data_IF_229407986536
#
_entry.id   IF_229407986536
#
_cell.length_a   1.000
_cell.length_b   1.000
_cell.length_c   1.000
_cell.angle_alpha   90.00
_cell.angle_beta   90.00
_cell.angle_gamma   90.00
#
_symmetry.space_group_name_H-M   'P 1'
#
loop_
_entity.id
_entity.type
_entity.pdbx_description
1 polymer ?
#
# COMPACT_ATOMS: atom_id res chain seq x y z
N UNK A 1 91.76 -38.30 -41.48
CA UNK A 1 91.20 -36.52 -41.50
C UNK A 1 91.46 -36.13 -40.37
N UNK A 2 92.54 -35.62 -39.73
CA UNK A 2 92.65 -34.85 -38.60
C UNK A 2 91.56 -33.51 -38.45
N UNK A 3 90.80 -33.77 -37.79
CA UNK A 3 89.86 -31.95 -37.95
C UNK A 3 90.80 -31.22 -37.56
N UNK A 4 91.50 -29.88 -37.87
CA UNK A 4 92.10 -28.99 -36.69
C UNK A 4 90.80 -28.10 -35.70
N UNK A 5 91.74 -28.43 -34.72
CA UNK A 5 90.59 -28.31 -33.76
C UNK A 5 90.67 -26.45 -33.64
N UNK A 6 91.31 -26.05 -33.69
CA UNK A 6 91.28 -24.71 -33.90
C UNK A 6 90.44 -24.16 -34.69
N UNK A 7 90.33 -24.74 -36.32
CA UNK A 7 89.23 -24.33 -36.81
C UNK A 7 88.07 -25.09 -36.87
N UNK A 8 88.09 -26.17 -35.85
CA UNK A 8 86.39 -26.11 -35.22
C UNK A 8 85.78 -25.33 -34.18
N UNK A 9 87.17 -25.22 -33.54
CA UNK A 9 86.83 -23.56 -32.15
C UNK A 9 86.42 -22.37 -33.01
N UNK A 10 87.27 -22.48 -33.74
CA UNK A 10 86.81 -21.36 -34.39
C UNK A 10 85.43 -20.81 -35.07
N UNK A 11 85.30 -21.83 -35.96
CA UNK A 11 83.83 -21.96 -36.34
C UNK A 11 82.71 -22.13 -35.69
N UNK A 12 83.01 -22.67 -34.59
CA UNK A 12 82.11 -22.57 -33.06
C UNK A 12 81.59 -21.54 -32.16
N UNK A 13 82.99 -20.93 -32.16
CA UNK A 13 82.40 -19.54 -31.65
C UNK A 13 81.78 -17.95 -32.60
N UNK A 14 81.93 -18.51 -33.68
CA UNK A 14 81.34 -17.31 -34.78
C UNK A 14 79.93 -18.15 -34.64
N UNK A 15 80.08 -19.40 -35.00
CA UNK A 15 78.06 -19.60 -35.27
C UNK A 15 77.30 -19.15 -33.50
N UNK A 16 78.45 -19.56 -32.65
CA UNK A 16 77.92 -18.85 -31.02
C UNK A 16 77.79 -17.70 -31.05
N UNK A 17 78.76 -16.77 -31.43
CA UNK A 17 78.76 -15.52 -31.50
C UNK A 17 77.55 -14.64 -32.51
N UNK A 18 77.18 -15.05 -33.24
CA UNK A 18 75.90 -15.32 -34.65
C UNK A 18 74.54 -15.48 -34.01
N UNK A 19 74.49 -16.34 -33.56
CA UNK A 19 73.36 -16.85 -32.35
C UNK A 19 72.89 -16.43 -31.61
N UNK A 20 74.10 -15.71 -30.10
CA UNK A 20 73.75 -14.96 -28.95
C UNK A 20 73.76 -12.99 -30.12
N UNK A 21 74.38 -12.80 -30.71
CA UNK A 21 74.20 -11.77 -31.88
C UNK A 21 72.94 -11.38 -32.19
N UNK A 22 72.88 -12.57 -32.48
CA UNK A 22 70.83 -12.43 -33.13
C UNK A 22 69.80 -12.23 -31.82
N UNK A 23 70.12 -13.07 -30.59
CA UNK A 23 69.25 -12.79 -29.82
C UNK A 23 69.28 -11.42 -29.01
N UNK A 24 70.30 -11.24 -28.83
CA UNK A 24 70.94 -9.92 -28.19
C UNK A 24 70.26 -8.49 -29.18
N UNK A 25 70.32 -8.74 -30.27
CA UNK A 25 69.37 -7.52 -31.26
C UNK A 25 67.81 -7.79 -31.07
N UNK A 26 67.16 -8.93 -30.79
CA UNK A 26 65.66 -9.17 -30.96
C UNK A 26 65.46 -8.91 -29.15
N UNK A 27 66.50 -8.36 -28.39
CA UNK A 27 65.92 -8.37 -27.10
C UNK A 27 65.70 -6.92 -26.96
N UNK A 28 65.84 -5.84 -27.87
CA UNK A 28 66.49 -4.25 -27.79
C UNK A 28 64.96 -3.57 -28.71
N UNK A 29 64.22 -4.15 -28.95
CA UNK A 29 63.23 -3.98 -30.01
C UNK A 29 61.74 -4.17 -29.53
N UNK A 30 61.88 -4.66 -28.14
CA UNK A 30 60.54 -4.52 -27.63
C UNK A 30 60.75 -3.37 -26.97
N UNK A 31 59.53 -2.27 -26.86
CA UNK A 31 59.02 -1.63 -26.71
C UNK A 31 58.51 -2.10 -24.82
N UNK A 32 58.93 -1.77 -24.10
CA UNK A 32 58.77 -2.18 -22.84
C UNK A 32 57.40 -1.33 -22.06
N UNK A 33 57.03 -0.44 -23.01
CA UNK A 33 55.30 -0.39 -22.92
C UNK A 33 54.36 -1.33 -22.64
N UNK A 34 53.67 -1.64 -22.11
CA UNK A 34 52.59 -2.64 -21.56
C UNK A 34 51.96 -2.31 -23.23
N UNK A 35 51.39 -3.45 -23.79
CA UNK A 35 50.46 -2.85 -25.17
C UNK A 35 49.02 -1.88 -24.33
N UNK A 36 48.94 -1.18 -25.52
CA UNK A 36 48.21 -0.03 -24.47
C UNK A 36 47.20 -0.97 -25.31
N UNK A 37 46.35 -1.58 -23.96
CA UNK A 37 45.21 -2.46 -24.42
C UNK A 37 44.09 -1.37 -24.44
N UNK A 38 43.38 -1.06 -25.59
CA UNK A 38 42.03 -0.67 -26.05
C UNK A 38 41.35 -0.50 -24.44
N UNK A 39 41.17 0.64 -24.34
CA UNK A 39 40.63 0.22 -22.54
C UNK A 39 39.23 -0.53 -22.88
N UNK A 40 38.86 -1.34 -22.42
CA UNK A 40 37.65 -2.74 -22.82
C UNK A 40 36.25 -1.85 -22.82
N UNK A 41 36.00 -1.82 -23.65
CA UNK A 41 34.94 -0.40 -24.00
C UNK A 41 33.91 -1.44 -22.79
N UNK A 42 33.90 -0.21 -21.75
CA UNK A 42 32.70 -0.40 -21.00
C UNK A 42 31.32 -0.10 -21.35
N UNK A 43 30.97 -0.28 -22.22
CA UNK A 43 29.56 -0.12 -22.82
C UNK A 43 28.97 -0.65 -22.16
N UNK A 44 29.20 -2.13 -21.96
CA UNK A 44 28.36 -3.54 -20.95
C UNK A 44 28.49 -2.84 -19.19
N UNK A 45 29.41 -2.14 -18.75
CA UNK A 45 29.70 -1.70 -17.42
C UNK A 45 28.64 -0.21 -17.13
N UNK A 46 27.86 0.15 -18.09
CA UNK A 46 27.17 1.86 -17.93
C UNK A 46 25.93 1.15 -16.96
N UNK A 47 26.39 1.08 -15.54
CA UNK A 47 25.19 1.00 -14.65
C UNK A 47 24.15 1.95 -14.98
N UNK A 48 24.15 2.83 -14.98
CA UNK A 48 23.95 4.40 -15.39
C UNK A 48 22.99 4.46 -16.55
N UNK A 49 22.80 3.55 -17.32
CA UNK A 49 22.34 3.81 -18.93
C UNK A 49 21.27 2.00 -18.84
N UNK A 50 21.26 1.66 -17.21
CA UNK A 50 20.66 0.32 -17.36
C UNK A 50 19.58 0.80 -15.78
N UNK A 51 20.21 1.84 -15.33
CA UNK A 51 18.32 2.27 -14.26
C UNK A 51 17.56 2.92 -14.71
N UNK A 52 16.56 2.11 -15.11
CA UNK A 52 14.88 2.90 -15.40
C UNK A 52 15.24 4.56 -14.61
N UNK A 53 14.05 5.21 -15.24
CA UNK A 53 14.44 6.45 -14.84
C UNK A 53 12.99 6.35 -13.39
N UNK A 54 13.01 6.81 -12.55
CA UNK A 54 12.62 7.02 -11.30
C UNK A 54 12.25 8.52 -10.85
N UNK A 55 11.09 8.23 -9.94
CA UNK A 55 10.91 9.76 -9.71
C UNK A 55 11.44 10.35 -8.35
N UNK A 56 11.26 10.81 -8.15
CA UNK A 56 12.27 11.79 -7.25
C UNK A 56 12.10 11.23 -6.01
N UNK A 57 13.37 10.74 -4.98
CA UNK A 57 13.12 10.68 -3.69
C UNK A 57 13.88 11.85 -2.62
N UNK A 58 13.05 11.48 -1.50
CA UNK A 58 13.45 12.30 -0.32
C UNK A 58 12.49 13.65 0.31
N UNK A 59 11.35 13.18 0.12
CA UNK A 59 10.40 14.14 0.64
C UNK A 59 10.23 13.83 2.22
N UNK A 60 10.34 14.92 3.03
CA UNK A 60 9.72 14.57 4.43
C UNK A 60 8.11 14.52 4.68
N UNK A 61 7.46 14.08 5.45
CA UNK A 61 6.42 14.24 5.93
C UNK A 61 5.86 15.67 6.47
N UNK A 62 5.21 16.38 6.06
CA UNK A 62 4.88 17.82 6.98
C UNK A 62 3.02 17.85 7.09
N UNK A 63 2.65 18.19 8.12
CA UNK A 63 1.80 18.70 8.15
C UNK A 63 1.35 20.09 8.42
N UNK A 64 0.55 20.45 7.89
CA UNK A 64 -0.45 22.16 8.02
C UNK A 64 -0.93 22.27 9.19
N UNK A 65 -1.75 21.44 9.40
CA UNK A 65 -3.15 21.85 11.01
C UNK A 65 -2.02 22.02 11.99
N UNK A 66 -2.49 23.11 12.87
CA UNK A 66 -2.60 23.42 13.92
C UNK A 66 -3.72 23.27 15.28
N UNK A 67 -4.52 22.27 15.05
CA UNK A 67 -5.60 21.81 15.79
C UNK A 67 -4.62 21.12 16.89
N UNK A 68 -5.91 21.43 18.12
CA UNK A 68 -5.41 20.60 19.52
C UNK A 68 -4.99 19.04 19.38
N UNK A 69 -4.27 18.61 20.15
CA UNK A 69 -4.27 17.57 20.57
C UNK A 69 -5.06 16.51 20.34
N UNK A 70 -5.64 15.62 19.22
CA UNK A 70 -6.63 14.75 18.86
C UNK A 70 -5.95 13.13 19.28
N UNK A 71 -6.46 12.60 19.32
CA UNK A 71 -6.87 11.24 19.72
C UNK A 71 -7.10 10.00 18.22
N UNK A 72 -6.10 9.59 17.32
CA UNK A 72 -5.70 8.86 16.38
C UNK A 72 -5.83 7.43 16.77
N UNK A 73 -6.79 6.52 16.64
CA UNK A 73 -7.00 5.04 16.43
C UNK A 73 -6.39 4.22 15.34
N UNK A 74 -5.25 3.66 15.34
CA UNK A 74 -4.58 2.84 13.59
C UNK A 74 -5.04 1.38 14.68
N UNK A 75 -5.88 0.87 13.67
CA UNK A 75 -6.09 -0.76 13.24
C UNK A 75 -4.91 -1.42 13.30
N UNK A 76 -3.99 -2.49 13.56
CA UNK A 76 -2.79 -3.22 13.60
C UNK A 76 -3.32 -4.57 12.54
N UNK A 77 -4.80 -4.56 12.55
CA UNK A 77 -5.01 -6.13 11.62
C UNK A 77 -5.06 -7.34 12.43
N UNK A 78 -5.62 -7.89 12.50
CA UNK A 78 -5.61 -9.36 13.10
C UNK A 78 -4.50 -9.95 12.91
N UNK A 79 -3.60 -10.43 14.11
CA UNK A 79 -2.17 -10.90 13.97
C UNK A 79 -2.13 -12.40 13.46
N UNK A 80 -1.64 -12.36 12.50
CA UNK A 80 -1.25 -13.58 11.85
C UNK A 80 0.11 -12.99 11.67
N UNK A 81 0.74 -11.91 11.73
CA UNK A 81 2.25 -11.67 11.62
C UNK A 81 3.05 -12.49 12.85
N UNK A 82 3.49 -13.77 11.99
CA UNK A 82 4.36 -14.69 13.35
C UNK A 82 5.46 -14.11 13.24
N UNK A 83 6.27 -14.52 14.29
CA UNK A 83 7.74 -14.30 14.23
C UNK A 83 8.30 -15.56 13.22
N UNK A 84 8.76 -14.75 11.87
CA UNK A 84 9.26 -15.69 10.80
C UNK A 84 9.87 -14.80 9.84
N UNK A 85 10.71 -14.73 9.39
CA UNK A 85 11.16 -13.94 8.38
C UNK A 85 10.18 -14.98 7.16
N UNK A 86 9.09 -15.27 7.05
CA UNK A 86 8.46 -16.17 5.96
C UNK A 86 8.25 -15.19 4.58
N UNK A 87 9.03 -14.88 3.40
CA UNK A 87 8.83 -14.53 2.20
C UNK A 87 7.46 -14.45 2.06
N UNK A 88 7.46 -13.29 1.19
CA UNK A 88 6.40 -13.12 0.55
C UNK A 88 5.86 -13.90 -0.17
N UNK A 89 4.35 -14.16 -0.45
CA UNK A 89 4.46 -15.79 -1.48
C UNK A 89 3.88 -14.75 -2.15
N UNK A 90 4.53 -14.90 -3.02
CA UNK A 90 4.15 -14.25 -4.71
C UNK A 90 2.83 -15.26 -4.83
N UNK A 91 1.96 -14.52 -5.84
CA UNK A 91 0.55 -14.90 -5.80
C UNK A 91 0.71 -15.79 -7.02
N UNK A 92 1.53 -16.99 -6.67
CA UNK A 92 1.33 -18.37 -7.86
C UNK A 92 0.77 -19.50 -6.84
N UNK A 93 -0.55 -19.96 -6.66
CA UNK A 93 -0.81 -20.88 -6.52
C UNK A 93 -1.97 -20.71 -5.63
N UNK A 94 -3.51 -20.78 -6.33
CA UNK A 94 -4.18 -22.04 -6.17
C UNK A 94 -5.53 -21.19 -7.40
N UNK A 95 -6.13 -22.42 -8.33
CA UNK A 95 -7.06 -21.85 -8.98
C UNK A 95 -8.45 -21.87 -8.47
N UNK A 96 -8.72 -21.87 -7.72
CA UNK A 96 -10.31 -21.77 -6.92
C UNK A 96 -10.58 -20.48 -6.29
N UNK A 97 -9.45 -19.44 -5.81
CA UNK A 97 -9.76 -18.02 -5.07
C UNK A 97 -8.57 -17.51 -5.72
N UNK A 98 -9.33 -16.10 -6.37
CA UNK A 98 -8.52 -15.41 -6.29
C UNK A 98 -7.52 -15.38 -5.57
N UNK A 99 -5.87 -15.38 -6.04
CA UNK A 99 -4.87 -15.14 -4.96
C UNK A 99 -4.82 -13.79 -4.14
N UNK A 100 -5.23 -13.55 -3.02
CA UNK A 100 -5.08 -11.95 -2.59
C UNK A 100 -4.06 -11.78 -2.49
N UNK A 101 -3.33 -10.87 -3.49
CA UNK A 101 -2.16 -9.91 -3.43
C UNK A 101 -2.01 -8.88 -2.45
N UNK A 102 -1.46 -9.74 -1.57
CA UNK A 102 -1.32 -8.88 -0.08
C UNK A 102 0.53 -8.90 -0.45
N UNK A 103 0.76 -7.76 -0.35
CA UNK A 103 1.71 -6.79 -0.73
C UNK A 103 2.55 -6.57 0.70
N UNK A 104 2.25 -7.31 1.59
CA UNK A 104 2.35 -6.69 2.69
C UNK A 104 3.18 -6.09 3.60
N UNK A 105 3.41 -5.17 4.31
CA UNK A 105 4.53 -4.50 4.86
C UNK A 105 5.61 -5.15 5.78
N UNK A 106 6.74 -4.86 5.10
CA UNK A 106 8.10 -5.44 5.70
C UNK A 106 7.98 -5.05 6.95
N UNK A 107 7.77 -5.94 8.18
CA UNK A 107 8.15 -5.79 9.60
C UNK A 107 6.30 -5.30 10.18
N UNK A 108 4.88 -5.36 10.11
CA UNK A 108 4.09 -5.75 10.24
C UNK A 108 3.53 -3.80 10.25
N UNK A 109 2.13 -3.99 10.13
CA UNK A 109 1.24 -2.29 10.21
C UNK A 109 1.98 -1.28 10.56
N UNK A 110 2.47 -1.38 12.16
CA UNK A 110 3.21 -0.82 12.61
C UNK A 110 4.26 0.11 12.12
N UNK A 111 5.05 -0.59 11.07
CA UNK A 111 6.45 -0.09 10.36
C UNK A 111 5.07 0.40 9.65
N UNK A 112 4.32 -0.14 8.69
CA UNK A 112 3.85 0.28 7.52
C UNK A 112 3.27 2.06 7.79
N UNK A 113 2.54 1.99 8.94
CA UNK A 113 2.04 3.33 9.11
C UNK A 113 2.93 4.36 9.85
N UNK A 114 4.16 4.15 10.22
CA UNK A 114 5.36 4.75 10.70
C UNK A 114 5.61 6.11 10.44
N UNK A 115 5.49 6.69 8.95
CA UNK A 115 5.74 7.73 8.51
C UNK A 115 3.99 8.76 8.90
N UNK A 116 3.16 8.22 8.74
CA UNK A 116 1.63 8.96 9.11
C UNK A 116 1.75 9.15 10.15
N UNK A 117 1.83 7.96 11.08
CA UNK A 117 2.42 8.29 13.04
C UNK A 117 2.85 9.46 13.50
N UNK A 118 3.97 8.78 12.82
CA UNK A 118 5.30 10.16 13.05
C UNK A 118 4.79 11.48 12.96
N UNK A 119 4.04 11.78 11.88
CA UNK A 119 3.68 12.92 11.56
C UNK A 119 2.73 13.57 12.68
N UNK A 120 1.81 12.63 12.55
CA UNK A 120 1.13 13.00 13.43
C UNK A 120 2.14 13.35 15.41
N UNK A 121 2.69 12.57 15.62
CA UNK A 121 3.15 12.46 16.99
C UNK A 121 3.93 13.37 17.05
N UNK A 122 4.51 14.04 16.13
CA UNK A 122 5.58 15.25 16.10
C UNK A 122 4.46 16.45 15.78
N UNK A 123 3.20 16.40 15.13
CA UNK A 123 2.51 17.67 15.31
C UNK A 123 1.44 17.66 16.61
N UNK A 124 1.41 16.68 17.55
CA UNK A 124 1.48 16.73 19.22
C UNK A 124 0.10 16.02 19.60
N UNK A 125 -0.15 15.22 18.22
CA UNK A 125 -1.66 14.42 18.63
C UNK A 125 -1.13 13.15 18.95
N UNK A 126 -1.95 12.13 19.69
CA UNK A 126 -1.56 11.01 19.95
C UNK A 126 -2.19 10.08 19.60
N UNK A 127 -1.34 8.95 19.57
CA UNK A 127 -1.82 8.01 18.62
C UNK A 127 -1.91 6.64 19.30
N UNK A 128 -3.44 5.60 19.18
CA UNK A 128 -3.12 4.60 19.98
C UNK A 128 -3.48 3.69 19.09
N UNK A 129 -2.78 2.46 19.14
CA UNK A 129 -2.99 1.01 18.60
C UNK A 129 -4.02 0.11 18.65
N UNK A 130 -4.35 -0.54 18.03
CA UNK A 130 -5.54 -1.15 18.51
C UNK A 130 -5.22 -3.02 17.67
N UNK A 131 -4.37 -3.54 18.47
CA UNK A 131 -4.61 -5.21 17.91
C UNK A 131 -6.06 -6.01 17.68
N UNK A 132 -6.95 -5.55 17.58
CA UNK A 132 -8.04 -6.40 17.64
C UNK A 132 -8.60 -7.56 18.74
N UNK A 133 -8.82 -8.77 19.10
CA UNK A 133 -8.74 -9.76 19.94
C UNK A 133 -7.46 -9.48 20.88
N UNK A 134 -6.76 -9.05 20.41
CA UNK A 134 -5.67 -8.79 22.16
C UNK A 134 -5.44 -7.68 22.30
N UNK A 135 -6.25 -6.99 21.91
CA UNK A 135 -6.36 -5.54 22.72
C UNK A 135 -7.20 -5.85 24.23
N UNK A 136 -6.71 -5.52 25.12
CA UNK A 136 -7.57 -4.72 26.54
C UNK A 136 -8.57 -4.51 26.29
N UNK A 137 -9.41 -3.39 25.54
CA UNK A 137 -10.60 -2.92 25.51
C UNK A 137 -11.31 -2.72 24.32
N UNK A 138 -12.13 -2.54 24.14
CA UNK A 138 -13.34 -3.02 22.89
C UNK A 138 -12.76 -1.65 22.01
N UNK A 139 -12.79 -2.32 20.16
CA UNK A 139 -12.75 -0.70 19.32
C UNK A 139 -13.95 0.39 19.99
N UNK A 140 -15.03 0.15 20.20
CA UNK A 140 -16.00 1.06 20.57
C UNK A 140 -16.01 1.30 21.79
N UNK A 141 -14.66 0.91 22.89
CA UNK A 141 -14.77 1.76 23.76
C UNK A 141 -13.65 2.94 23.45
N UNK A 142 -12.96 2.36 22.71
CA UNK A 142 -11.35 3.66 22.39
C UNK A 142 -12.10 4.56 21.51
N UNK A 143 -12.95 4.20 20.64
CA UNK A 143 -13.58 5.30 19.44
C UNK A 143 -14.16 6.64 20.33
N UNK A 144 -15.22 5.98 21.34
CA UNK A 144 -15.76 6.74 22.16
C UNK A 144 -15.18 8.51 22.87
N UNK A 145 -13.79 8.18 23.07
CA UNK A 145 -12.67 9.01 22.89
C UNK A 145 -12.02 9.13 22.30
N UNK A 146 -12.04 8.57 21.05
CA UNK A 146 -11.20 8.94 19.75
C UNK A 146 -11.77 9.85 18.87
N UNK A 147 -10.69 10.88 18.16
CA UNK A 147 -11.25 12.14 16.71
C UNK A 147 -11.12 11.43 16.00
N UNK A 148 -10.27 10.25 15.15
CA UNK A 148 -10.18 9.66 14.08
C UNK A 148 -9.49 8.07 13.64
N UNK A 149 -9.62 7.56 13.16
CA UNK A 149 -9.33 5.84 12.87
C UNK A 149 -8.63 5.71 11.62
N UNK A 150 -7.69 4.63 11.72
CA UNK A 150 -7.33 4.41 10.92
C UNK A 150 -7.13 2.72 10.78
N UNK A 151 -7.22 2.51 9.37
CA UNK A 151 -6.83 0.99 8.90
C UNK A 151 -6.27 0.71 7.66
N UNK A 152 -5.57 0.04 7.62
CA UNK A 152 -4.90 -0.61 5.96
C UNK A 152 -5.49 -1.78 5.99
N UNK A 153 -6.10 -2.88 6.52
CA UNK A 153 -6.86 -3.80 6.07
C UNK A 153 -8.33 -3.85 7.03
N UNK A 154 -9.09 -3.31 6.55
CA UNK A 154 -11.46 -3.48 6.48
C UNK A 154 -10.75 -5.01 6.58
N UNK A 155 -10.81 -5.89 5.75
CA UNK A 155 -11.18 -7.32 6.11
C UNK A 155 -10.50 -8.15 7.47
N UNK A 156 -9.47 -7.69 8.29
CA UNK A 156 -9.45 -8.10 9.41
C UNK A 156 -10.05 -7.33 10.49
N UNK A 157 -10.70 -6.74 10.13
CA UNK A 157 -12.05 -6.09 11.10
C UNK A 157 -12.96 -7.01 11.77
N UNK A 158 -13.04 -7.73 12.88
CA UNK A 158 -14.68 -8.20 13.29
C UNK A 158 -15.69 -7.72 12.89
N UNK A 159 -16.67 -8.40 13.04
CA UNK A 159 -18.30 -7.95 13.08
C UNK A 159 -18.41 -6.69 13.46
N UNK A 160 -18.22 -7.05 14.97
CA UNK A 160 -18.69 -5.83 15.98
C UNK A 160 -17.60 -4.77 15.88
N UNK A 161 -16.52 -5.06 15.31
CA UNK A 161 -15.55 -3.70 15.52
C UNK A 161 -15.76 -3.09 13.91
N UNK A 162 -16.17 -3.32 13.09
CA UNK A 162 -16.73 -2.91 11.78
C UNK A 162 -17.87 -2.37 12.08
N UNK A 163 -18.78 -2.21 12.82
CA UNK A 163 -19.97 -2.02 12.92
C UNK A 163 -19.37 -0.62 13.88
N UNK A 164 -18.71 -1.05 15.06
CA UNK A 164 -18.24 0.42 15.60
C UNK A 164 -17.59 1.12 15.11
N UNK A 165 -17.01 1.02 13.90
CA UNK A 165 -16.20 2.07 12.70
C UNK A 165 -17.37 2.73 11.99
N UNK A 166 -18.13 1.93 11.51
CA UNK A 166 -19.54 2.31 10.63
C UNK A 166 -19.83 3.38 11.50
N UNK A 167 -20.48 3.11 12.68
CA UNK A 167 -21.31 4.13 13.71
C UNK A 167 -20.43 5.31 14.02
N UNK A 168 -18.99 5.41 14.35
CA UNK A 168 -17.85 6.48 14.15
C UNK A 168 -17.79 7.38 13.14
N UNK A 169 -17.61 6.71 11.85
CA UNK A 169 -18.06 7.45 10.71
C UNK A 169 -19.35 8.22 10.44
N UNK A 170 -20.16 7.40 10.62
CA UNK A 170 -21.49 8.19 10.45
C UNK A 170 -21.57 9.37 11.44
N UNK A 171 -21.12 9.45 12.80
CA UNK A 171 -21.14 10.53 13.10
C UNK A 171 -20.33 11.27 13.15
N UNK A 172 -19.65 11.37 12.00
CA UNK A 172 -18.48 12.14 11.59
C UNK A 172 -17.34 12.06 11.88
N UNK A 173 -17.08 11.23 12.49
CA UNK A 173 -15.43 10.60 13.20
C UNK A 173 -14.67 10.17 11.70
N UNK A 174 -13.36 11.11 11.37
CA UNK A 174 -12.59 11.35 10.36
C UNK A 174 -11.43 9.53 10.38
N UNK A 175 -12.18 9.11 9.47
CA UNK A 175 -11.63 7.65 9.27
C UNK A 175 -10.68 7.85 7.87
N UNK A 176 -9.42 7.28 7.82
CA UNK A 176 -8.95 6.38 6.58
C UNK A 176 -8.98 4.98 6.39
N UNK A 177 -9.63 4.63 4.98
CA UNK A 177 -9.33 3.30 4.78
C UNK A 177 -8.37 3.20 3.65
N UNK A 178 -7.32 2.89 4.10
CA UNK A 178 -6.29 1.87 3.16
C UNK A 178 -6.31 0.43 2.57
N UNK A 179 -7.14 0.07 1.67
CA UNK A 179 -6.94 -1.47 0.73
C UNK A 179 -6.38 -1.77 0.23
N UNK A 180 -5.25 -2.72 0.15
CA UNK A 180 -4.27 -2.90 -0.71
C UNK A 180 -4.91 -4.17 -1.97
N UNK A 181 -4.67 -4.27 -2.84
CA UNK A 181 -5.00 -5.39 -3.97
C UNK A 181 -5.79 -6.61 -3.38
N UNK A 182 -6.84 -7.24 -3.77
CA UNK A 182 -7.74 -8.34 -3.22
C UNK A 182 -8.56 -8.10 -1.74
N UNK A 183 -8.12 -6.61 -0.79
CA UNK A 183 -9.15 -6.30 0.03
C UNK A 183 -10.62 -6.13 -0.76
N UNK A 184 -10.43 -5.81 -1.86
CA UNK A 184 -12.14 -5.14 -2.72
C UNK A 184 -13.47 -5.77 -2.04
N UNK A 185 -13.40 -6.85 -1.53
CA UNK A 185 -14.45 -7.32 -1.02
C UNK A 185 -15.09 -6.68 0.24
N UNK A 186 -14.02 -6.76 1.12
CA UNK A 186 -14.08 -6.81 2.77
C UNK A 186 -14.13 -4.76 2.77
N UNK A 187 -13.67 -4.00 1.77
CA UNK A 187 -13.73 -2.53 1.98
C UNK A 187 -14.85 -2.12 0.64
N UNK A 188 -15.99 -2.88 -0.17
CA UNK A 188 -17.01 -2.84 -0.82
C UNK A 188 -17.89 -3.15 0.50
N UNK A 189 -17.97 -4.28 0.80
CA UNK A 189 -18.89 -4.57 2.43
C UNK A 189 -18.94 -3.33 3.38
N UNK A 190 -17.67 -3.10 3.89
CA UNK A 190 -17.46 -1.69 4.77
C UNK A 190 -17.88 -0.07 4.29
N UNK A 191 -17.48 0.06 2.98
CA UNK A 191 -17.92 1.23 2.16
C UNK A 191 -18.98 1.24 2.13
N UNK A 192 -19.66 0.54 1.29
CA UNK A 192 -21.33 0.67 1.14
C UNK A 192 -22.34 1.62 1.87
N UNK A 193 -22.23 1.17 2.75
CA UNK A 193 -23.30 2.64 3.64
C UNK A 193 -22.84 4.12 3.20
N UNK A 194 -21.49 3.84 3.07
CA UNK A 194 -20.83 5.51 2.80
C UNK A 194 -20.68 5.67 1.31
N UNK A 195 -21.55 4.83 0.50
CA UNK A 195 -21.46 5.10 -1.03
C UNK A 195 -20.20 4.73 -1.43
N UNK A 196 -19.43 3.74 -0.68
CA UNK A 196 -17.98 4.20 -1.82
C UNK A 196 -17.73 2.36 -1.76
N UNK A 197 -17.16 1.78 -2.72
CA UNK A 197 -16.46 0.34 -3.21
C UNK A 197 -15.54 0.54 -3.59
N UNK A 198 -14.66 -0.67 -3.76
CA UNK A 198 -13.61 -1.33 -4.40
C UNK A 198 -13.74 -2.16 -5.52
N UNK A 199 -12.79 -2.42 -6.37
CA UNK A 199 -12.97 -3.28 -7.51
C UNK A 199 -12.28 -4.16 -7.02
N UNK A 200 -12.37 -5.27 -8.04
CA UNK A 200 -11.29 -6.59 -7.88
C UNK A 200 -10.81 -6.24 -8.61
N UNK A 201 -9.09 -6.50 -7.99
CA UNK A 201 -7.59 -6.76 -9.20
C UNK A 201 -6.78 -5.57 -8.59
N UNK A 202 -5.91 -5.41 -9.51
CA UNK A 202 -4.71 -4.19 -9.33
C UNK A 202 -4.65 -3.51 -10.77
N UNK A 203 -4.25 -1.99 -10.43
CA UNK A 203 -3.86 -1.23 -12.11
C UNK A 203 -2.51 -1.72 -12.02
N UNK A 204 -2.45 -1.50 -13.31
CA UNK A 204 -0.74 -1.67 -13.61
C UNK A 204 -0.78 -0.46 -14.83
N UNK A 205 0.29 -0.22 -15.22
CA UNK A 205 1.33 0.60 -16.49
C UNK A 205 2.39 0.59 -16.82
N UNK A 206 2.55 0.06 -18.24
CA UNK A 206 3.85 -0.14 -19.08
C UNK A 206 4.58 1.41 -19.46
N UNK A 207 3.43 2.27 -19.20
CA UNK A 207 4.12 3.68 -19.74
C UNK A 207 4.39 4.85 -18.33
N UNK A 208 3.30 4.72 -17.83
CA UNK A 208 3.29 5.72 -16.94
C UNK A 208 3.85 5.29 -15.22
N UNK A 209 5.09 4.77 -15.17
CA UNK A 209 5.47 3.61 -13.84
C UNK A 209 6.85 3.84 -13.23
N UNK A 210 6.78 3.84 -11.73
CA UNK A 210 8.35 3.96 -11.27
C UNK A 210 8.96 3.17 -11.57
N UNK A 211 9.46 2.88 -12.43
CA UNK A 211 10.79 1.61 -12.77
C UNK A 211 10.05 0.27 -12.49
N UNK A 212 8.79 0.31 -12.28
CA UNK A 212 8.13 -0.90 -12.81
C UNK A 212 6.68 -0.62 -12.65
N UNK A 213 5.83 -1.70 -13.53
CA UNK A 213 4.53 -1.62 -14.28
C UNK A 213 3.86 -1.88 -12.85
N UNK A 214 3.91 -1.94 -11.33
CA UNK A 214 2.63 -2.30 -10.72
C UNK A 214 3.28 -1.02 -9.80
N UNK A 215 4.09 -0.55 -9.71
CA UNK A 215 4.30 1.42 -9.36
C UNK A 215 3.70 2.27 -10.41
N UNK A 216 2.39 2.39 -10.06
CA UNK A 216 1.76 3.00 -10.79
C UNK A 216 1.67 5.24 -10.75
N UNK A 217 1.79 5.33 -11.15
CA UNK A 217 1.89 7.00 -11.33
C UNK A 217 0.47 7.68 -11.33
N UNK A 218 0.39 8.00 -10.23
CA UNK A 218 -1.38 9.03 -10.12
C UNK A 218 -1.39 10.23 -9.62
N UNK A 219 -2.49 10.78 -10.32
CA UNK A 219 -2.67 12.26 -10.27
C UNK A 219 -4.06 12.83 -9.66
N UNK A 220 -3.96 13.45 -9.28
CA UNK A 220 -5.60 14.42 -8.31
C UNK A 220 -6.14 14.95 -9.66
N UNK A 221 -7.49 14.22 -9.47
CA UNK A 221 -8.56 14.53 -10.50
C UNK A 221 -8.99 15.82 -10.19
N UNK A 222 -8.99 16.76 -8.96
CA UNK A 222 -9.13 18.04 -8.63
C UNK A 222 -8.78 18.63 -7.50
N UNK A 223 -9.05 19.69 -6.95
CA UNK A 223 -8.51 19.85 -5.69
C UNK A 223 -9.47 19.24 -4.75
N UNK A 224 -8.87 19.38 -3.45
CA UNK A 224 -9.29 18.96 -2.40
C UNK A 224 -8.40 18.44 -1.30
N UNK A 225 -8.86 18.75 0.02
CA UNK A 225 -8.45 17.96 1.04
C UNK A 225 -6.75 16.98 1.02
N UNK A 226 -7.28 16.07 0.28
CA UNK A 226 -6.27 14.91 0.01
C UNK A 226 -5.18 15.42 -1.17
N UNK A 227 -5.11 16.39 -1.80
CA UNK A 227 -4.60 16.20 -3.10
C UNK A 227 -4.18 17.95 -2.79
N UNK A 228 -4.20 19.11 -2.00
CA UNK A 228 -3.21 20.35 -1.78
C UNK A 228 -1.69 19.78 -1.84
N UNK A 229 -1.55 20.67 -2.65
CA UNK A 229 0.16 20.64 -3.26
C UNK A 229 0.59 18.78 -3.72
N UNK A 230 -0.20 18.27 -3.69
CA UNK A 230 -0.03 16.91 -4.90
C UNK A 230 0.26 16.96 -6.04
N UNK A 231 1.44 16.62 -6.60
CA UNK A 231 1.42 16.98 -8.54
C UNK A 231 1.29 15.34 -9.08
N UNK A 232 1.60 14.22 -7.84
CA UNK A 232 2.15 13.23 -8.59
C UNK A 232 2.33 12.55 -7.54
N UNK A 233 2.15 11.17 -7.12
CA UNK A 233 2.10 10.12 -6.33
C UNK A 233 2.21 8.50 -6.55
N UNK A 234 3.39 7.96 -5.91
CA UNK A 234 3.64 6.96 -6.82
C UNK A 234 2.60 5.50 -5.61
N UNK A 235 2.33 4.94 -6.45
CA UNK A 235 1.84 3.86 -5.46
C UNK A 235 1.79 2.32 -6.11
N UNK A 236 2.32 1.57 -5.15
CA UNK A 236 3.06 -0.11 -5.47
C UNK A 236 2.09 -1.34 -5.95
N UNK A 237 0.77 -0.97 -5.25
CA UNK A 237 -0.19 -2.09 -5.96
C UNK A 237 -1.10 -1.50 -5.74
N UNK A 238 -1.80 -0.60 -6.69
CA UNK A 238 -3.13 0.35 -6.63
C UNK A 238 -3.99 -0.77 -7.20
N UNK A 239 -5.49 -0.71 -6.12
CA UNK A 239 -6.66 -1.18 -5.90
C UNK A 239 -7.75 0.03 -6.69
N UNK A 240 -8.73 -0.51 -7.87
CA UNK A 240 -9.76 0.87 -8.03
C UNK A 240 -10.49 0.61 -6.77
N UNK A 241 -10.96 2.03 -6.90
CA UNK A 241 -11.60 2.34 -5.44
C UNK A 241 -12.28 3.37 -6.36
N UNK A 242 -13.92 3.30 -6.01
CA UNK A 242 -14.95 4.48 -6.25
C UNK A 242 -15.91 4.96 -5.59
N UNK A 243 -16.63 6.28 -5.69
CA UNK A 243 -17.55 6.81 -5.05
C UNK A 243 -19.09 6.24 -5.97
N UNK A 244 -20.08 5.77 -5.19
CA UNK A 244 -21.59 5.78 -6.28
C UNK A 244 -21.84 7.43 -6.87
N UNK A 245 -22.04 8.53 -5.79
CA UNK A 245 -22.30 10.06 -6.24
C UNK A 245 -20.96 10.89 -6.13
N UNK A 246 -20.20 10.70 -6.80
CA UNK A 246 -18.81 11.52 -6.79
C UNK A 246 -17.75 10.68 -8.09
N UNK A 247 -16.69 11.64 -7.97
CA UNK A 247 -15.26 11.15 -8.64
C UNK A 247 -14.22 11.15 -7.70
N UNK A 248 -13.48 9.89 -8.04
CA UNK A 248 -12.30 9.43 -7.32
C UNK A 248 -11.63 10.65 -6.93
N UNK A 249 -10.90 11.36 -6.13
CA UNK A 249 -9.76 12.26 -5.77
C UNK A 249 -8.27 12.29 -6.38
N UNK A 250 -8.09 11.09 -6.40
CA UNK A 250 -6.82 10.68 -7.10
C UNK A 250 -7.11 9.30 -8.36
N UNK A 251 -6.58 9.48 -9.45
CA UNK A 251 -6.79 8.58 -10.87
C UNK A 251 -5.07 8.37 -11.22
N UNK A 252 -5.43 7.25 -11.97
CA UNK A 252 -3.96 6.55 -12.53
C UNK A 252 -4.51 7.00 -14.08
N UNK A 253 -3.34 7.03 -14.95
CA UNK A 253 -3.61 7.16 -16.43
C UNK A 253 -4.32 6.64 -16.79
N UNK A 254 -4.47 7.20 -18.74
CA UNK A 254 -5.32 6.47 -19.68
C UNK A 254 -4.71 5.00 -20.08
N UNK A 255 -3.48 5.13 -19.75
CA UNK A 255 -2.35 4.44 -20.36
C UNK A 255 -2.72 3.19 -19.65
N UNK A 256 -3.14 3.12 -18.00
CA UNK A 256 -3.33 2.41 -17.21
C UNK A 256 -4.10 1.17 -17.74
N UNK A 257 -3.75 -0.28 -16.70
CA UNK A 257 -4.50 -1.01 -17.75
C UNK A 257 -5.44 -2.23 -15.47
N UNK A 258 -6.53 -2.60 -16.38
CA UNK A 258 -7.01 -3.09 -14.79
C UNK A 258 -6.66 -4.71 -15.24
N UNK A 259 -5.88 -5.07 -13.77
CA UNK A 259 -5.26 -7.30 -13.81
C UNK A 259 -6.70 -8.05 -14.76
N UNK A 260 -7.78 -7.75 -13.97
CA UNK A 260 -9.20 -8.99 -14.16
C UNK A 260 -9.54 -8.35 -15.93
N UNK A 261 -9.93 -7.04 -16.14
CA UNK A 261 -10.27 -6.90 -17.69
C UNK A 261 -9.68 -6.60 -18.50
N UNK A 262 -8.08 -6.65 -18.18
CA UNK A 262 -6.68 -5.99 -19.22
C UNK A 262 -7.35 -4.98 -19.92
N UNK A 263 -8.57 -4.10 -19.57
CA UNK A 263 -9.17 -2.89 -19.73
C UNK A 263 -8.12 -1.81 -20.07
N UNK A 264 -7.85 -0.49 -20.85
CA UNK A 264 -7.14 0.13 -20.43
C UNK A 264 -7.89 1.72 -20.39
N UNK A 265 -7.70 2.42 -19.34
CA UNK A 265 -8.38 3.59 -19.15
C UNK A 265 -7.86 4.23 -17.56
N UNK A 266 -8.38 5.38 -17.23
CA UNK A 266 -8.20 5.44 -16.04
C UNK A 266 -8.93 5.54 -15.01
N UNK A 267 -7.94 4.83 -14.01
CA UNK A 267 -8.95 4.72 -12.62
C UNK A 267 -8.50 4.98 -11.60
N UNK A 268 -10.20 5.14 -10.73
CA UNK A 268 -9.74 5.80 -9.09
C UNK A 268 -9.17 5.14 -8.33
N UNK A 269 -8.06 5.67 -7.25
CA UNK A 269 -7.46 4.83 -6.91
C UNK A 269 -7.25 5.56 -5.01
N UNK A 270 -8.37 6.80 -4.96
CA UNK A 270 -8.34 7.07 -3.63
C UNK A 270 -10.09 8.56 -3.95
N UNK A 271 -11.06 7.56 -3.08
CA UNK A 271 -11.79 8.60 -2.85
C UNK A 271 -12.01 9.32 -1.55
N UNK A 272 -12.61 10.05 -1.63
CA UNK A 272 -13.14 10.59 -0.17
C UNK A 272 -14.86 10.91 -0.11
N UNK A 273 -15.85 10.38 0.67
CA UNK A 273 -17.03 10.43 0.90
C UNK A 273 -17.43 11.10 2.70
N UNK A 274 -17.19 12.13 2.79
CA UNK A 274 -17.60 13.20 4.27
C UNK A 274 -16.36 13.01 4.94
N UNK A 275 -16.62 12.49 5.96
CA UNK A 275 -15.61 11.95 6.83
C UNK A 275 -14.33 10.68 6.69
N UNK A 276 -15.10 9.90 5.35
CA UNK A 276 -14.35 8.53 5.09
C UNK A 276 -13.52 9.08 3.82
N UNK A 277 -12.07 9.08 4.05
CA UNK A 277 -10.80 8.82 2.70
C UNK A 277 -10.49 7.45 2.69
N UNK A 278 -10.55 7.06 1.63
CA UNK A 278 -10.34 5.47 0.67
C UNK A 278 -9.39 5.83 -0.22
N UNK A 279 -8.08 5.06 0.34
CA UNK A 279 -7.23 4.98 -0.80
C UNK A 279 -6.87 3.46 -0.78
N UNK A 280 -6.72 2.63 -2.33
CA UNK A 280 -6.60 1.49 -2.61
C UNK A 280 -5.23 0.95 -2.65
N UNK A 281 -4.60 1.15 -1.87
CA UNK A 281 -3.23 1.04 -1.55
C UNK A 281 -2.51 1.53 -0.32
N UNK A 282 -2.13 0.32 0.66
CA UNK A 282 -1.51 1.07 2.03
C UNK A 282 0.11 1.08 1.84
N UNK A 283 0.25 1.03 0.98
CA UNK A 283 2.15 0.88 0.85
C UNK A 283 2.58 2.13 0.95
N UNK A 284 1.85 2.92 0.24
CA UNK A 284 2.06 4.59 0.10
C UNK A 284 2.82 5.04 1.38
N UNK A 285 2.11 4.57 2.48
CA UNK A 285 2.09 4.56 3.77
C UNK A 285 3.87 4.33 4.35
N UNK A 286 4.23 3.66 3.68
CA UNK A 286 5.86 2.74 4.35
C UNK A 286 6.65 3.76 4.04
N UNK A 287 7.89 3.32 5.29
CA UNK A 287 9.19 4.22 5.44
C UNK A 287 9.64 4.26 3.85
N UNK A 288 9.73 3.11 3.10
CA UNK A 288 10.18 3.14 1.77
C UNK A 288 9.69 3.88 0.81
N UNK A 289 8.58 4.27 1.08
CA UNK A 289 7.63 4.49 -0.35
C UNK A 289 7.18 5.64 -0.13
N UNK A 290 6.97 6.55 1.45
CA UNK A 290 6.67 7.72 1.72
C UNK A 290 7.44 9.08 1.33
N UNK A 291 8.72 8.71 0.91
CA UNK A 291 9.69 9.77 0.23
C UNK A 291 9.39 9.64 -0.96
N UNK A 292 8.31 8.81 -1.74
CA UNK A 292 8.92 8.70 -3.34
C UNK A 292 7.79 9.87 -3.85
N UNK A 293 7.91 10.42 -4.61
CA UNK A 293 7.27 11.64 -5.75
C UNK A 293 7.11 12.65 -4.34
N UNK A 294 5.41 12.61 -4.31
CA UNK A 294 4.54 13.50 -3.32
C UNK A 294 4.00 12.45 -2.36
N UNK A 295 4.46 11.34 -2.24
CA UNK A 295 3.76 10.49 -1.28
C UNK A 295 3.53 11.29 0.28
N UNK A 296 4.90 12.51 0.63
CA UNK A 296 4.96 12.68 1.83
C UNK A 296 4.37 13.71 1.95
N UNK A 297 3.87 14.82 0.35
CA UNK A 297 2.31 15.77 1.13
C UNK A 297 1.63 14.35 1.29
N UNK A 298 0.91 13.69 0.35
CA UNK A 298 -0.53 13.07 0.35
C UNK A 298 -0.14 12.60 1.93
N UNK A 299 0.51 12.10 2.18
CA UNK A 299 0.70 11.55 4.02
C UNK A 299 0.41 13.12 4.56
N UNK A 300 0.75 13.90 4.78
CA UNK A 300 0.27 15.02 5.34
C UNK A 300 -0.78 15.53 5.12
N UNK A 301 -1.33 15.70 4.18
CA UNK A 301 -2.77 15.87 3.77
C UNK A 301 -4.07 14.94 4.54
N UNK A 302 -3.54 13.80 4.41
CA UNK A 302 -4.16 13.02 5.04
C UNK A 302 -3.96 12.88 6.77
N UNK A 303 -2.86 12.98 7.37
CA UNK A 303 -2.67 13.43 8.67
C UNK A 303 -3.69 14.69 9.06
N UNK A 304 -3.96 16.06 8.33
CA UNK A 304 -4.31 17.12 8.92
C UNK A 304 -5.87 16.82 8.27
N UNK A 305 -6.34 15.94 7.28
CA UNK A 305 -7.55 15.30 7.03
C UNK A 305 -8.29 14.66 8.61
N UNK A 306 -7.13 13.69 8.88
CA UNK A 306 -7.74 12.89 10.22
C UNK A 306 -8.02 13.89 11.48
N UNK A 307 -7.13 14.82 11.85
CA UNK A 307 -7.26 15.69 12.82
C UNK A 307 -8.24 17.07 12.88
N UNK A 308 -8.78 16.97 11.41
CA UNK A 308 -9.38 18.43 11.22
C UNK A 308 -11.19 17.88 10.81
N UNK A 309 -12.05 18.07 11.58
CA UNK A 309 -12.97 17.62 11.90
C UNK A 309 -13.83 17.95 12.90
N UNK A 310 -15.10 18.04 13.00
CA UNK A 310 -16.11 18.40 14.23
C UNK A 310 -15.88 16.79 14.77
N UNK A 311 -15.10 16.87 16.33
CA UNK A 311 -15.10 15.85 17.09
C UNK A 311 -16.75 15.12 16.90
N UNK A 312 -16.65 13.75 16.94
CA UNK A 312 -17.43 12.60 16.31
C UNK A 312 -18.42 12.65 17.94
N UNK A 313 -19.98 12.83 17.81
CA UNK A 313 -20.87 12.39 18.96
C UNK A 313 -21.09 11.49 18.72
N UNK A 314 -20.57 10.44 19.23
CA UNK A 314 -20.66 8.91 18.79
C UNK A 314 -21.17 8.21 20.37
N UNK A 315 -21.94 7.38 20.36
CA UNK A 315 -22.51 6.36 21.50
C UNK A 315 -22.70 5.53 21.29
N UNK A 316 -21.86 4.36 22.20
CA UNK A 316 -22.08 3.05 21.93
C UNK A 316 -22.65 2.43 22.49
N UNK A 317 -23.36 2.71 23.63
CA UNK A 317 -24.25 2.38 24.85
C UNK A 317 -23.05 1.66 25.98
N UNK A 318 -24.20 0.68 27.18
CA UNK A 318 -23.66 0.30 27.66
C UNK A 318 -22.92 -1.01 27.24
N UNK A 319 -22.15 -1.51 27.03
CA UNK A 319 -21.05 -2.40 26.87
C UNK A 319 -22.35 -3.71 27.43
N UNK A 320 -22.96 -4.40 26.22
CA UNK A 320 -23.87 -5.73 26.14
C UNK A 320 -22.42 -6.75 26.93
N UNK A 321 -22.58 -7.49 27.73
CA UNK A 321 -21.66 -8.67 27.91
C UNK A 321 -21.94 -9.78 27.57
N UNK A 322 -21.10 -10.49 27.12
CA UNK A 322 -21.21 -11.82 26.22
C UNK A 322 -22.16 -12.99 27.15
N UNK A 323 -23.57 -12.66 26.70
CA UNK A 323 -25.14 -13.73 26.99
C UNK A 323 -26.01 -12.86 26.58
N UNK A 324 -26.05 -11.87 25.42
CA UNK A 324 -27.47 -11.51 24.72
C UNK A 324 -27.76 -12.67 24.41
N UNK A 325 -27.99 -13.77 24.21
CA UNK A 325 -28.96 -14.40 23.98
C UNK A 325 -30.02 -13.78 24.36
N UNK A 326 -31.01 -14.08 23.47
CA UNK A 326 -31.99 -13.39 23.52
C UNK A 326 -33.31 -14.85 23.90
N UNK A 327 -33.61 -15.19 24.84
CA UNK A 327 -34.20 -16.21 25.75
C UNK A 327 -35.75 -16.07 24.55
N UNK A 328 -36.17 -17.58 23.98
CA UNK A 328 -37.53 -17.72 23.47
C UNK A 328 -38.34 -17.86 24.57
N UNK A 329 -38.86 -17.05 25.86
CA UNK A 329 -39.73 -16.91 26.18
C UNK A 329 -39.88 -16.17 27.52
N UNK A 330 -40.53 -14.97 26.99
CA UNK A 330 -40.94 -13.49 27.98
C UNK A 330 -42.53 -13.78 28.15
N UNK A 331 -42.94 -14.45 29.21
CA UNK A 331 -44.54 -14.36 30.06
C UNK A 331 -45.02 -13.23 29.72
N UNK A 332 -45.92 -13.31 29.24
CA UNK A 332 -47.18 -12.53 29.19
C UNK A 332 -48.33 -12.18 31.05
N UNK A 333 -47.95 -10.55 31.09
CA UNK A 333 -48.28 -10.51 32.15
C UNK A 333 -49.83 -10.85 31.96
N UNK A 334 -50.40 -11.36 33.12
CA UNK A 334 -52.26 -11.37 33.31
C UNK A 334 -52.86 -9.45 33.46
N UNK A 335 -53.65 -9.52 32.37
CA UNK A 335 -55.05 -8.65 32.77
C UNK A 335 -55.03 -7.01 32.36
N UNK A 336 -55.83 -7.17 31.16
CA UNK A 336 -56.34 -5.42 31.16
C UNK A 336 -57.59 -6.15 29.77
N UNK A 337 -58.22 -5.83 29.96
CA UNK A 337 -59.30 -5.77 28.79
C UNK A 337 -60.00 -4.61 28.09
N UNK A 338 -59.74 -4.77 26.67
CA UNK A 338 -60.46 -4.18 25.77
C UNK A 338 -60.67 -4.14 24.27
N UNK A 339 -61.94 -4.38 23.76
CA UNK A 339 -62.17 -5.22 23.10
C UNK A 339 -61.50 -4.95 21.64
N UNK A 340 -61.43 -5.91 20.95
CA UNK A 340 -61.07 -6.42 19.48
C UNK A 340 -61.97 -5.47 19.00
N UNK A 341 -62.10 -5.05 17.46
CA UNK A 341 -63.08 -4.47 16.60
C UNK A 341 -63.06 -5.55 15.74
N UNK A 342 -64.43 -6.28 15.30
CA UNK A 342 -64.61 -7.29 14.65
C UNK A 342 -64.23 -6.71 12.73
N UNK A 343 -64.20 -8.22 12.56
CA UNK A 343 -63.74 -7.77 10.64
C UNK A 343 -65.03 -7.71 10.20
N UNK A 344 -65.38 -6.66 9.00
CA UNK A 344 -66.28 -7.21 8.20
C UNK A 344 -66.28 -8.10 6.98
N UNK A 345 -67.22 -8.82 7.10
CA UNK A 345 -66.71 -9.65 5.54
C UNK A 345 -67.62 -8.92 4.58
N UNK A 346 -67.11 -9.47 3.25
CA UNK A 346 -68.18 -9.05 2.30
C UNK A 346 -69.04 -9.61 1.86
N UNK A 347 -70.19 -9.07 1.24
CA UNK A 347 -71.65 -9.59 0.86
C UNK A 347 -71.47 -11.02 -0.37
N UNK A 348 -72.00 -11.32 -0.66
CA UNK A 348 -72.57 -12.76 -1.11
C UNK A 348 -72.78 -12.45 -2.49
N UNK A 349 -72.08 -12.86 -3.50
CA UNK A 349 -73.16 -12.93 -4.85
C UNK A 349 -73.89 -14.05 -5.14
N UNK A 350 -74.91 -13.70 -5.13
CA UNK A 350 -76.65 -14.81 -4.99
C UNK A 350 -76.27 -15.11 -6.62
N UNK A 351 -75.99 -16.57 -7.30
CA UNK A 351 -76.73 -17.03 -8.84
C UNK A 351 -78.33 -16.70 -8.71
N UNK A 352 -78.77 -16.22 -10.03
CA UNK A 352 -79.66 -16.89 -10.35
C UNK A 352 -79.63 -16.38 -11.92
#
# INVERSE_FOLDING_TARGET
MSVDLRTTVGAFALVFLAVVGAAAVGGVVLDDAPPETEPVASEHWQLDAVEPETVSEGGTVEMESDEPSNTVVVHLGGGTAGLGGGTSILPIEDADRPAEADIGTLGGVRRGVAPLTAALVESGHEVRFYGGVTSRQRLSTILSDADAFVTTNPGALSGPDADAVESFVEAGGRTLVASDPGGAGALTDFGSPFGVYGEAGYVYDMVNNDANYLSVLVEPTGPGALTEGVERVVLRGAAPVGVADGSASLATAETSRLSTTREAGSYGVAVRSDSLAVVGDSSFLEPENAGRADNGVLIGNVADFLVTGENPDVSFGPPTGPGGAVPPGGAVPPGGATPTPEPTDPSGNATA
#
